data_IF_487812301446
#
_entry.id   IF_487812301446
#
_cell.length_a   1.000
_cell.length_b   1.000
_cell.length_c   1.000
_cell.angle_alpha   90.00
_cell.angle_beta   90.00
_cell.angle_gamma   90.00
#
_symmetry.space_group_name_H-M   'P 1'
#
loop_
_entity.id
_entity.type
_entity.pdbx_description
1 polymer ?
#
# COMPACT_ATOMS: atom_id res chain seq x y z
N UNK A 1 -28.66 25.40 34.07
CA UNK A 1 -29.90 24.90 32.76
C UNK A 1 -30.71 24.00 33.28
N UNK A 2 -30.14 22.62 33.95
CA UNK A 2 -30.88 22.00 34.75
C UNK A 2 -32.19 20.98 33.54
N UNK A 3 -32.07 21.16 32.38
CA UNK A 3 -33.16 20.57 31.13
C UNK A 3 -32.65 19.52 31.23
N UNK A 4 -33.69 18.39 30.91
CA UNK A 4 -33.96 16.71 30.52
C UNK A 4 -34.07 16.80 29.44
N UNK A 5 -33.41 16.25 28.71
CA UNK A 5 -33.87 15.78 27.74
C UNK A 5 -33.65 14.25 27.26
N UNK A 6 -35.01 13.93 26.98
CA UNK A 6 -35.76 12.88 26.96
C UNK A 6 -35.16 11.56 25.38
N UNK A 7 -34.29 10.49 25.75
CA UNK A 7 -33.95 10.21 24.15
C UNK A 7 -35.44 9.24 23.85
N UNK A 8 -35.50 9.78 22.88
CA UNK A 8 -36.89 8.99 21.91
C UNK A 8 -36.46 7.28 21.93
N UNK A 9 -37.18 6.43 21.55
CA UNK A 9 -37.04 4.81 21.45
C UNK A 9 -36.03 4.43 19.89
N UNK A 10 -36.39 5.92 19.10
CA UNK A 10 -35.54 5.42 17.84
C UNK A 10 -34.41 5.66 18.17
N UNK A 11 -33.59 6.24 19.49
CA UNK A 11 -32.35 6.84 19.92
C UNK A 11 -31.42 6.15 19.70
N UNK A 12 -30.06 5.02 19.60
CA UNK A 12 -28.45 4.49 19.65
C UNK A 12 -27.67 5.09 20.11
N UNK A 13 -26.98 5.27 21.19
CA UNK A 13 -25.68 5.51 21.62
C UNK A 13 -24.34 4.50 21.39
N UNK A 14 -23.45 4.72 20.24
CA UNK A 14 -22.42 3.55 20.10
C UNK A 14 -21.29 4.58 20.30
N UNK A 15 -20.17 3.34 21.15
CA UNK A 15 -19.23 4.12 21.31
C UNK A 15 -18.05 2.66 20.13
N UNK A 16 -17.36 3.78 19.94
CA UNK A 16 -16.29 2.87 19.38
C UNK A 16 -14.95 3.36 20.48
N UNK A 17 -14.37 1.85 20.85
CA UNK A 17 -13.07 2.26 21.52
C UNK A 17 -12.15 1.24 21.74
N UNK A 18 -10.53 1.33 20.99
CA UNK A 18 -9.47 0.80 21.43
C UNK A 18 -9.91 -0.23 22.66
N UNK A 19 -9.91 0.59 23.90
CA UNK A 19 -9.34 -0.89 24.87
C UNK A 19 -10.09 -0.04 25.80
N UNK A 20 -10.38 -0.52 26.77
CA UNK A 20 -11.29 -0.11 28.21
C UNK A 20 -10.26 -0.05 29.49
N UNK A 21 -9.13 0.11 28.96
CA UNK A 21 -8.05 0.45 30.50
C UNK A 21 -8.42 1.52 31.67
N UNK A 22 -9.09 2.48 30.99
CA UNK A 22 -9.64 3.91 31.91
C UNK A 22 -10.81 4.04 32.14
N UNK A 23 -11.78 2.94 31.82
CA UNK A 23 -12.97 3.06 31.99
C UNK A 23 -13.39 2.24 33.63
N UNK A 24 -14.44 2.81 34.60
CA UNK A 24 -14.83 1.96 35.67
C UNK A 24 -16.05 0.97 35.33
N UNK A 25 -15.90 0.09 36.19
CA UNK A 25 -17.30 -0.55 36.22
C UNK A 25 -18.64 -0.19 36.15
N UNK A 26 -18.82 1.02 36.95
CA UNK A 26 -19.98 2.08 36.85
C UNK A 26 -20.54 2.45 35.64
N UNK A 27 -19.27 3.02 34.86
CA UNK A 27 -19.41 3.13 33.74
C UNK A 27 -19.85 2.49 32.36
N UNK A 28 -19.21 1.15 32.37
CA UNK A 28 -19.23 0.27 31.43
C UNK A 28 -20.80 -0.85 32.02
N UNK A 29 -21.25 -0.79 33.22
CA UNK A 29 -22.59 -1.44 33.55
C UNK A 29 -23.74 -1.45 33.13
N UNK A 30 -23.71 -0.71 32.10
CA UNK A 30 -25.32 -0.04 31.86
C UNK A 30 -25.08 -0.14 29.89
N UNK A 31 -24.06 -0.75 29.53
CA UNK A 31 -24.14 -0.76 28.23
C UNK A 31 -23.72 -2.11 27.79
N UNK A 32 -24.48 -2.55 26.04
CA UNK A 32 -23.94 -4.11 25.75
C UNK A 32 -22.98 -3.95 24.86
N UNK A 33 -21.61 -5.05 25.12
CA UNK A 33 -20.39 -4.75 24.87
C UNK A 33 -20.44 -5.92 23.74
N UNK A 34 -19.69 -5.48 22.97
CA UNK A 34 -19.62 -6.54 21.65
C UNK A 34 -17.88 -6.45 21.43
N UNK A 35 -17.42 -7.18 21.54
CA UNK A 35 -15.66 -7.42 21.66
C UNK A 35 -15.22 -7.88 19.81
N UNK A 36 -14.66 -7.26 19.38
CA UNK A 36 -13.88 -7.09 18.15
C UNK A 36 -12.50 -7.23 18.41
N UNK A 37 -12.01 -9.66 17.95
CA UNK A 37 -10.99 -9.98 18.26
C UNK A 37 -10.04 -9.18 16.91
N UNK A 38 -8.45 -8.59 17.40
CA UNK A 38 -7.75 -8.53 16.61
C UNK A 38 -7.26 -10.15 15.19
N UNK A 39 -8.49 -10.61 15.63
CA UNK A 39 -8.41 -11.78 14.55
C UNK A 39 -9.44 -11.79 14.01
N UNK A 40 -10.55 -10.89 14.10
CA UNK A 40 -11.59 -10.91 13.04
C UNK A 40 -11.61 -10.48 12.00
N UNK A 41 -10.29 -9.47 11.38
CA UNK A 41 -9.94 -9.00 9.90
C UNK A 41 -9.17 -9.56 9.76
N UNK A 42 -8.54 -11.05 8.73
CA UNK A 42 -7.53 -11.04 8.11
C UNK A 42 -6.74 -10.39 6.60
N UNK A 43 -5.79 -10.82 6.83
CA UNK A 43 -5.15 -10.32 5.50
C UNK A 43 -5.78 -11.00 4.36
N UNK A 44 -5.96 -11.73 4.12
CA UNK A 44 -7.27 -12.72 3.03
C UNK A 44 -8.60 -11.47 2.88
N UNK A 45 -9.07 -11.03 3.82
CA UNK A 45 -10.22 -10.57 3.34
C UNK A 45 -9.59 -9.23 3.17
N UNK A 46 -8.53 -8.30 3.65
CA UNK A 46 -8.45 -7.16 3.33
C UNK A 46 -8.28 -7.21 1.84
N UNK A 47 -7.04 -8.08 1.55
CA UNK A 47 -6.81 -8.32 -0.05
C UNK A 47 -7.46 -8.55 -1.21
N UNK A 48 -8.56 -9.34 -0.31
CA UNK A 48 -10.14 -9.82 -0.98
C UNK A 48 -10.51 -8.16 -1.53
N UNK A 49 -10.78 -7.70 -0.77
CA UNK A 49 -11.46 -6.25 -0.64
C UNK A 49 -10.64 -4.74 -1.35
N UNK A 50 -8.94 -4.98 -1.31
CA UNK A 50 -8.27 -4.60 -2.53
C UNK A 50 -8.56 -4.90 -3.75
N UNK A 51 -9.18 -6.09 -4.15
CA UNK A 51 -8.91 -6.86 -5.47
C UNK A 51 -10.13 -6.61 -5.97
N UNK A 52 -11.59 -6.76 -5.01
CA UNK A 52 -12.69 -5.94 -5.31
C UNK A 52 -13.12 -4.38 -5.85
N UNK A 53 -12.01 -3.38 -5.45
CA UNK A 53 -11.92 -1.86 -5.30
C UNK A 53 -10.90 -1.55 -6.46
N UNK A 54 -10.07 -2.61 -6.62
CA UNK A 54 -8.82 -2.39 -7.97
C UNK A 54 -9.71 -2.82 -9.16
N UNK A 55 -10.72 -3.60 -9.41
CA UNK A 55 -11.37 -4.12 -10.18
C UNK A 55 -12.35 -3.03 -10.68
N UNK A 56 -12.75 -1.92 -9.92
CA UNK A 56 -14.31 -0.65 -9.86
C UNK A 56 -13.56 0.60 -9.97
N UNK A 57 -12.51 0.21 -9.83
CA UNK A 57 -11.88 1.64 -9.33
C UNK A 57 -11.73 2.52 -10.62
N UNK A 58 -12.00 4.12 -11.09
CA UNK A 58 -11.98 4.83 -12.02
C UNK A 58 -10.85 4.93 -12.07
N UNK A 59 -9.87 4.39 -13.39
CA UNK A 59 -8.58 4.71 -13.90
C UNK A 59 -8.45 6.16 -14.62
N UNK A 60 -9.60 6.88 -15.24
CA UNK A 60 -9.63 7.50 -15.93
C UNK A 60 -10.10 9.23 -15.08
N UNK A 61 -9.81 9.05 -13.62
CA UNK A 61 -10.13 9.97 -12.81
C UNK A 61 -9.00 11.08 -12.63
N UNK A 62 -8.64 12.09 -13.19
CA UNK A 62 -7.49 12.99 -12.86
C UNK A 62 -7.77 12.89 -11.29
N UNK A 63 -8.43 12.75 -10.31
CA UNK A 63 -8.44 12.67 -9.10
C UNK A 63 -7.11 12.04 -8.53
N UNK A 64 -6.47 13.09 -7.63
CA UNK A 64 -5.20 12.56 -6.81
C UNK A 64 -5.74 11.50 -5.96
N UNK A 65 -7.17 11.40 -5.39
CA UNK A 65 -7.87 10.74 -4.27
C UNK A 65 -7.62 9.25 -4.93
N UNK A 66 -6.78 8.56 -4.21
CA UNK A 66 -6.65 6.74 -3.99
C UNK A 66 -7.91 6.45 -3.60
N UNK A 67 -8.50 5.71 -3.70
CA UNK A 67 -9.30 4.72 -2.87
C UNK A 67 -8.68 4.08 -1.98
N UNK A 68 -7.51 4.00 -1.73
CA UNK A 68 -7.12 3.14 -0.69
C UNK A 68 -6.46 4.69 0.90
N UNK A 69 -6.60 5.87 0.25
CA UNK A 69 -6.29 6.91 1.11
C UNK A 69 -7.18 7.43 2.11
N UNK A 70 -8.31 7.32 1.65
CA UNK A 70 -9.74 8.05 2.67
C UNK A 70 -10.72 6.63 2.17
N UNK A 71 -10.76 6.49 3.75
CA UNK A 71 -12.13 5.56 4.53
C UNK A 71 -12.91 5.10 3.58
N UNK A 72 -12.50 4.18 2.88
CA UNK A 72 -13.78 3.26 2.57
C UNK A 72 -15.24 3.85 1.32
N UNK A 73 -14.94 4.11 1.18
CA UNK A 73 -15.66 5.74 0.41
C UNK A 73 -16.18 4.93 -0.88
N UNK A 74 -17.61 4.28 -0.71
CA UNK A 74 -18.10 3.25 -1.95
C UNK A 74 -18.15 4.07 -3.49
N UNK A 75 -18.53 5.49 -2.92
CA UNK A 75 -19.28 6.33 -4.19
C UNK A 75 -18.12 6.73 -5.06
N UNK A 76 -16.43 5.93 -4.99
CA UNK A 76 -15.42 6.30 -6.04
C UNK A 76 -15.83 4.70 -7.09
N UNK A 77 -16.71 3.77 -5.76
CA UNK A 77 -16.64 2.47 -6.95
C UNK A 77 -18.09 2.32 -7.52
N UNK A 78 -18.69 2.80 -7.86
CA UNK A 78 -20.42 3.37 -8.95
C UNK A 78 -19.57 4.07 -9.95
N UNK A 79 -18.72 3.89 -11.43
CA UNK A 79 -18.16 4.10 -11.67
C UNK A 79 -18.66 3.53 -13.43
N UNK A 80 -19.00 4.28 -13.89
CA UNK A 80 -19.62 3.31 -15.62
C UNK A 80 -18.09 3.18 -16.40
N UNK A 81 -17.59 2.24 -15.89
CA UNK A 81 -16.28 2.01 -16.15
C UNK A 81 -16.52 1.18 -17.30
N UNK A 82 -15.74 1.76 -18.77
CA UNK A 82 -15.46 1.01 -20.42
C UNK A 82 -15.65 -0.37 -20.00
N UNK A 83 -15.79 -1.41 -21.19
CA UNK A 83 -15.69 -2.87 -20.76
C UNK A 83 -14.24 -2.91 -21.39
N UNK A 84 -13.66 -2.32 -22.30
CA UNK A 84 -12.09 -2.48 -22.37
C UNK A 84 -11.04 -1.86 -21.05
N UNK A 85 -11.40 -0.97 -20.88
CA UNK A 85 -11.32 -1.04 -19.06
C UNK A 85 -11.09 -1.66 -17.97
N UNK A 86 -12.52 -2.75 -17.79
CA UNK A 86 -12.49 -3.30 -17.06
C UNK A 86 -11.78 -4.44 -17.16
N UNK A 87 -11.92 -5.22 -18.72
CA UNK A 87 -11.16 -6.20 -19.00
C UNK A 87 -9.51 -6.15 -18.70
N UNK A 88 -8.76 -4.51 -19.18
CA UNK A 88 -7.71 -4.61 -18.55
C UNK A 88 -7.54 -4.77 -17.00
N UNK A 89 -8.42 -3.66 -16.38
CA UNK A 89 -8.09 -3.95 -14.52
C UNK A 89 -8.07 -5.39 -14.38
N UNK A 90 -9.11 -6.75 -14.91
CA UNK A 90 -9.53 -7.89 -14.70
C UNK A 90 -8.15 -8.58 -14.64
N UNK A 91 -7.02 -8.64 -16.01
CA UNK A 91 -6.13 -9.00 -16.41
C UNK A 91 -4.88 -8.46 -15.43
N UNK A 92 -4.78 -7.29 -14.68
CA UNK A 92 -3.91 -6.64 -13.91
C UNK A 92 -4.04 -7.44 -12.45
N UNK A 93 -5.54 -7.97 -12.01
CA UNK A 93 -5.91 -8.33 -10.83
C UNK A 93 -5.71 -9.90 -10.90
N UNK A 94 -6.12 -10.31 -11.70
CA UNK A 94 -5.63 -12.18 -12.50
C UNK A 94 -3.83 -11.77 -12.10
N UNK A 95 -3.52 -11.14 -12.59
CA UNK A 95 -1.74 -10.97 -12.32
C UNK A 95 -1.42 -10.85 -10.81
N UNK A 96 -1.65 -9.99 -10.03
CA UNK A 96 -1.80 -10.02 -8.72
C UNK A 96 -2.29 -11.10 -8.31
N UNK A 97 -3.45 -11.19 -7.95
CA UNK A 97 -4.03 -12.76 -7.41
C UNK A 97 -3.04 -14.14 -7.73
N UNK A 98 -2.57 -13.86 -8.87
CA UNK A 98 -1.81 -15.61 -8.63
C UNK A 98 -0.12 -15.27 -8.35
N UNK A 99 0.37 -14.29 -8.08
CA UNK A 99 1.81 -13.73 -7.36
C UNK A 99 1.57 -13.40 -5.91
N UNK A 100 0.41 -12.82 -5.47
CA UNK A 100 0.46 -12.89 -4.20
C UNK A 100 -0.52 -13.52 -3.11
N UNK A 101 -1.06 -14.53 -4.22
CA UNK A 101 -2.04 -15.51 -3.39
C UNK A 101 -0.82 -16.83 -3.47
N UNK A 102 0.05 -16.41 -4.07
CA UNK A 102 0.78 -18.38 -4.65
C UNK A 102 1.40 -18.05 -3.06
N UNK A 103 1.56 -19.34 -2.94
CA UNK A 103 2.28 -20.05 -1.48
C UNK A 103 2.07 -19.30 -0.63
N UNK A 104 1.04 -18.90 0.11
CA UNK A 104 0.75 -17.73 1.17
C UNK A 104 1.91 -16.87 1.59
N UNK A 105 2.48 -16.16 0.40
CA UNK A 105 3.59 -15.19 -0.06
C UNK A 105 3.09 -14.27 1.00
N UNK A 106 1.92 -13.39 1.09
CA UNK A 106 1.52 -12.53 2.11
C UNK A 106 1.62 -12.57 3.71
N UNK A 107 1.13 -13.91 3.99
CA UNK A 107 1.12 -14.66 5.22
C UNK A 107 2.48 -14.42 5.84
N UNK A 108 3.50 -15.12 4.97
CA UNK A 108 4.71 -15.25 5.32
C UNK A 108 5.46 -13.96 5.76
N UNK A 109 5.36 -12.99 4.66
CA UNK A 109 6.20 -12.03 4.88
C UNK A 109 5.42 -11.19 5.75
N UNK A 110 3.90 -11.21 6.36
CA UNK A 110 3.47 -10.74 7.54
C UNK A 110 3.88 -11.19 9.33
N UNK A 111 3.70 -12.21 8.91
CA UNK A 111 4.92 -13.35 9.94
C UNK A 111 6.46 -13.19 9.67
N UNK A 112 6.92 -13.05 8.46
CA UNK A 112 8.28 -12.49 8.67
C UNK A 112 8.43 -11.32 9.83
N UNK A 113 7.93 -9.91 9.27
CA UNK A 113 8.08 -8.96 9.40
C UNK A 113 7.62 -9.12 11.54
N UNK A 114 6.72 -9.49 11.36
CA UNK A 114 6.29 -9.44 13.05
C UNK A 114 7.63 -10.13 14.49
N UNK A 115 8.00 -10.86 13.39
CA UNK A 115 9.05 -11.50 14.36
C UNK A 115 10.77 -11.31 14.26
N UNK A 116 10.98 -10.80 12.75
CA UNK A 116 12.47 -10.73 12.29
C UNK A 116 12.76 -9.08 12.26
N UNK A 117 11.54 -8.27 11.49
CA UNK A 117 12.10 -6.80 11.68
C UNK A 117 11.76 -6.22 12.52
N UNK A 118 12.68 -5.35 12.80
CA UNK A 118 13.21 -4.34 14.11
C UNK A 118 11.75 -2.79 13.01
N UNK A 119 11.06 -2.58 13.41
CA UNK A 119 10.40 -0.97 13.34
C UNK A 119 10.30 -0.03 14.35
N UNK A 120 10.35 1.11 13.67
CA UNK A 120 10.14 2.23 14.70
C UNK A 120 8.83 2.35 15.49
N UNK A 121 7.60 1.80 15.25
CA UNK A 121 6.33 2.12 15.57
C UNK A 121 5.81 0.54 15.68
N UNK A 122 5.13 -0.06 16.64
CA UNK A 122 3.92 -1.35 16.61
C UNK A 122 3.74 -1.97 15.02
N UNK A 123 4.28 -2.83 15.03
CA UNK A 123 4.38 -3.81 13.76
C UNK A 123 2.41 -3.69 13.83
N UNK A 124 1.88 -3.45 12.16
CA UNK A 124 0.60 -3.99 11.95
C UNK A 124 0.06 -4.00 10.74
N UNK A 125 0.20 -5.46 10.44
CA UNK A 125 0.03 -6.19 9.04
C UNK A 125 -1.08 -5.13 8.32
N UNK A 126 -2.31 -4.52 9.04
CA UNK A 126 -3.26 -4.30 8.18
C UNK A 126 -2.58 -2.66 7.32
N UNK A 127 -1.87 -1.49 8.47
CA UNK A 127 -1.52 -0.80 7.84
C UNK A 127 -0.39 -0.77 6.59
N UNK A 128 0.32 -1.83 6.78
CA UNK A 128 1.06 -2.49 6.03
C UNK A 128 0.95 -2.29 4.13
N UNK A 129 -0.32 -3.64 4.53
CA UNK A 129 -1.20 -3.88 3.54
C UNK A 129 -1.48 -2.79 2.77
N UNK A 130 -2.28 -1.57 3.49
CA UNK A 130 -3.36 -0.58 3.09
C UNK A 130 -1.88 0.62 2.15
N UNK A 131 -0.58 0.56 2.79
CA UNK A 131 0.40 1.08 1.71
C UNK A 131 1.29 0.31 0.80
N UNK A 132 1.16 -1.01 0.95
CA UNK A 132 1.14 -1.54 -0.59
C UNK A 132 0.23 -1.50 -2.18
N UNK A 133 -0.72 -1.65 -1.13
CA UNK A 133 -2.24 -1.36 -1.98
C UNK A 133 -2.35 0.17 -2.75
N UNK A 134 -1.47 1.04 -1.89
CA UNK A 134 -1.47 2.71 -2.30
C UNK A 134 -0.46 2.45 -3.50
N UNK A 135 0.73 2.00 -3.06
CA UNK A 135 1.89 1.88 -4.18
C UNK A 135 1.47 1.14 -5.40
N UNK A 136 0.78 -0.19 -5.63
CA UNK A 136 0.02 -1.12 -6.56
C UNK A 136 -0.85 0.05 -7.25
N UNK A 137 -1.73 0.31 -6.70
CA UNK A 137 -3.00 1.59 -7.68
C UNK A 137 -1.92 2.52 -7.80
N UNK A 138 -1.16 3.26 -7.70
CA UNK A 138 -0.75 4.42 -8.21
C UNK A 138 0.03 3.99 -9.19
N UNK A 139 1.02 2.86 -9.23
CA UNK A 139 1.54 2.35 -10.50
C UNK A 139 0.51 1.87 -11.51
N UNK A 140 -0.40 1.35 -10.83
CA UNK A 140 -1.41 0.71 -12.04
C UNK A 140 -1.87 1.72 -12.66
N UNK A 141 -2.53 3.02 -11.72
CA UNK A 141 -2.69 4.28 -12.95
C UNK A 141 -1.66 4.80 -13.83
N UNK A 142 -0.45 4.62 -13.58
CA UNK A 142 0.62 5.14 -14.61
C UNK A 142 0.52 3.93 -15.70
N UNK A 143 0.60 2.85 -15.57
CA UNK A 143 0.40 1.47 -16.48
C UNK A 143 -0.41 2.14 -17.96
N UNK A 144 -1.88 2.46 -16.70
CA UNK A 144 -2.66 2.44 -17.82
C UNK A 144 -2.49 3.67 -18.64
N UNK A 145 -2.35 4.88 -17.98
CA UNK A 145 -1.93 6.66 -18.70
C UNK A 145 -0.72 5.56 -19.42
N UNK A 146 0.33 5.24 -19.86
CA UNK A 146 1.10 4.79 -20.98
C UNK A 146 0.28 3.75 -22.08
N UNK A 147 -0.62 2.77 -21.52
CA UNK A 147 -1.49 2.27 -22.70
C UNK A 147 -2.51 3.38 -23.25
N UNK A 148 -2.56 3.89 -23.19
CA UNK A 148 -3.63 5.34 -23.78
C UNK A 148 -2.43 5.86 -24.70
N UNK A 149 -1.01 5.25 -24.72
CA UNK A 149 -0.45 6.33 -25.67
C UNK A 149 0.12 4.84 -26.50
N UNK A 150 0.53 4.05 -25.77
CA UNK A 150 0.87 2.59 -26.65
C UNK A 150 0.36 1.20 -26.58
N UNK A 151 0.82 0.70 -27.34
CA UNK A 151 0.28 -0.80 -27.31
C UNK A 151 1.38 -1.61 -26.17
N UNK A 152 0.18 -2.10 -24.76
CA UNK A 152 1.43 -2.61 -23.74
C UNK A 152 1.50 -4.49 -23.99
N UNK A 153 2.62 -4.81 -24.20
CA UNK A 153 2.30 -6.34 -24.72
C UNK A 153 2.16 -6.94 -23.14
N UNK A 154 1.91 -8.17 -23.33
CA UNK A 154 1.13 -8.57 -21.77
C UNK A 154 2.42 -9.54 -21.14
N UNK A 155 3.80 -9.81 -21.59
CA UNK A 155 5.06 -10.48 -21.21
C UNK A 155 5.54 -8.90 -20.23
N UNK A 156 5.19 -7.82 -20.99
CA UNK A 156 6.32 -6.75 -20.56
C UNK A 156 5.27 -5.98 -19.45
N UNK A 157 3.72 -6.32 -19.45
CA UNK A 157 3.22 -6.03 -17.98
C UNK A 157 3.07 -6.93 -16.99
N UNK A 158 3.51 -8.50 -17.14
CA UNK A 158 3.78 -9.91 -16.36
C UNK A 158 4.96 -9.29 -15.43
N UNK A 159 6.06 -9.01 -16.67
CA UNK A 159 7.63 -8.32 -15.49
C UNK A 159 7.34 -7.75 -14.78
N UNK A 160 7.19 -6.34 -15.35
CA UNK A 160 6.64 -5.35 -14.51
C UNK A 160 6.09 -5.64 -12.78
N UNK A 161 4.46 -6.13 -13.43
CA UNK A 161 3.99 -6.19 -11.83
C UNK A 161 4.51 -7.19 -11.04
N UNK A 162 5.31 -8.04 -11.77
CA UNK A 162 6.23 -8.84 -10.54
C UNK A 162 7.15 -8.08 -9.66
N UNK A 163 7.97 -7.61 -10.61
CA UNK A 163 8.67 -6.72 -10.06
C UNK A 163 8.28 -5.29 -8.92
N UNK A 164 7.11 -4.77 -9.22
CA UNK A 164 6.10 -3.73 -8.52
C UNK A 164 5.54 -5.02 -7.24
N UNK A 165 5.02 -5.84 -7.22
CA UNK A 165 4.88 -6.56 -6.06
C UNK A 165 5.99 -6.75 -5.47
N UNK A 166 7.15 -7.20 -5.38
CA UNK A 166 8.80 -7.21 -4.46
C UNK A 166 9.04 -5.88 -4.08
N UNK A 167 8.90 -4.99 -4.63
CA UNK A 167 9.50 -3.36 -4.28
C UNK A 167 8.17 -2.92 -3.56
N UNK A 168 7.09 -3.43 -3.77
CA UNK A 168 5.55 -2.59 -3.21
C UNK A 168 5.62 -3.41 -1.24
N UNK A 169 6.29 -4.43 -1.59
CA UNK A 169 6.30 -5.42 -0.25
C UNK A 169 7.34 -4.93 0.23
N UNK A 170 8.65 -4.87 0.08
CA UNK A 170 10.15 -3.94 1.04
C UNK A 170 9.47 -2.57 1.54
N UNK A 171 8.74 -1.75 0.40
CA UNK A 171 8.37 -0.73 0.98
C UNK A 171 7.29 -0.42 2.02
N UNK A 172 6.43 -0.62 1.66
CA UNK A 172 5.12 -0.82 2.82
C UNK A 172 5.81 -1.75 4.08
N UNK A 173 6.04 -2.81 3.81
CA UNK A 173 6.25 -3.45 5.38
C UNK A 173 7.52 -3.13 5.81
N UNK A 174 8.46 -2.60 5.23
CA UNK A 174 9.75 -2.10 5.91
C UNK A 174 10.01 -0.65 6.05
N UNK A 175 9.11 -0.08 5.57
CA UNK A 175 9.08 1.79 5.36
C UNK A 175 9.40 2.38 6.30
N UNK A 176 8.77 1.60 7.84
CA UNK A 176 9.38 2.65 8.96
C UNK A 176 10.46 1.59 9.67
N UNK A 177 11.50 1.32 9.29
CA UNK A 177 12.33 -0.01 9.74
C UNK A 177 13.94 1.35 9.14
N UNK A 178 15.06 0.59 9.64
CA UNK A 178 16.16 1.15 9.09
C UNK A 178 16.31 0.00 7.77
N UNK A 179 17.62 0.73 6.98
CA UNK A 179 18.11 -0.19 5.62
C UNK A 179 18.47 -1.18 6.03
N UNK A 180 18.94 -1.92 6.87
CA UNK A 180 19.58 -3.20 7.44
C UNK A 180 18.63 -3.89 7.70
N UNK A 181 17.49 -3.98 8.32
CA UNK A 181 16.06 -4.52 8.15
C UNK A 181 15.54 -4.45 7.00
N UNK A 182 15.38 -3.49 6.05
CA UNK A 182 14.26 -3.72 4.77
C UNK A 182 15.67 -4.59 3.85
N UNK A 183 16.82 -4.32 4.40
CA UNK A 183 17.83 -5.42 3.19
C UNK A 183 17.23 -6.85 3.45
N UNK A 184 17.15 -7.33 4.81
CA UNK A 184 17.42 -8.62 4.85
C UNK A 184 15.36 -8.84 4.85
N UNK A 185 14.82 -8.30 4.92
CA UNK A 185 13.37 -8.28 4.36
C UNK A 185 13.35 -8.51 3.03
N UNK A 186 14.34 -7.34 2.01
CA UNK A 186 14.92 -7.54 1.00
C UNK A 186 14.82 -9.40 0.36
N UNK A 187 15.65 -9.32 0.61
CA UNK A 187 16.68 -10.83 0.76
C UNK A 187 15.55 -11.81 0.53
N UNK A 188 14.61 -11.96 1.89
CA UNK A 188 13.49 -12.79 2.28
C UNK A 188 12.61 -12.91 1.30
N UNK A 189 11.94 -11.88 0.25
CA UNK A 189 11.42 -11.82 -0.32
C UNK A 189 11.95 -11.81 -1.77
N UNK A 190 12.51 -11.97 -2.35
CA UNK A 190 13.64 -12.47 -3.36
C UNK A 190 13.28 -13.57 -3.17
N UNK A 191 13.96 -14.21 -2.17
CA UNK A 191 13.52 -16.16 -1.87
C UNK A 191 12.43 -16.47 -2.40
N UNK A 192 11.24 -15.85 -2.03
CA UNK A 192 9.93 -16.29 -1.74
C UNK A 192 9.60 -16.28 -3.21
N UNK A 193 9.94 -14.97 -3.98
CA UNK A 193 9.46 -14.49 -5.19
C UNK A 193 10.54 -15.23 -6.66
N UNK A 194 11.62 -15.51 -6.44
CA UNK A 194 12.69 -15.61 -7.19
C UNK A 194 12.53 -17.18 -7.77
N UNK A 195 11.93 -17.66 -9.06
CA UNK A 195 12.82 -18.60 -9.44
C UNK A 195 13.61 -17.96 -10.19
N UNK A 196 14.15 -17.39 -10.47
CA UNK A 196 15.04 -16.33 -11.83
C UNK A 196 16.65 -15.94 -10.38
N UNK A 197 17.33 -16.10 -11.01
CA UNK A 197 19.07 -15.65 -10.18
C UNK A 197 18.82 -14.09 -11.12
N UNK A 198 18.59 -13.02 -10.08
CA UNK A 198 19.23 -11.85 -10.22
C UNK A 198 19.98 -11.29 -8.91
N UNK A 199 20.93 -11.14 -9.07
CA UNK A 199 21.45 -10.81 -7.72
C UNK A 199 21.68 -9.34 -7.36
N UNK A 200 20.21 -8.51 -8.10
CA UNK A 200 20.41 -7.36 -8.14
C UNK A 200 19.56 -6.95 -7.09
N UNK A 201 20.26 -6.51 -5.72
CA UNK A 201 18.47 -6.34 -4.71
C UNK A 201 17.55 -4.90 -4.91
N UNK A 202 16.40 -5.40 -4.95
CA UNK A 202 15.25 -4.65 -5.43
C UNK A 202 15.15 -3.04 -4.27
N UNK A 203 15.64 -3.24 -3.20
CA UNK A 203 15.50 -1.87 -2.42
C UNK A 203 16.40 -1.04 -3.17
N UNK A 204 17.56 -1.03 -3.82
CA UNK A 204 17.94 -0.17 -4.28
C UNK A 204 17.98 0.17 -6.07
N UNK A 205 16.67 -0.34 -6.39
CA UNK A 205 15.72 -0.05 -7.86
C UNK A 205 14.53 0.64 -7.70
N UNK A 206 14.77 1.68 -8.78
CA UNK A 206 13.64 2.59 -8.72
C UNK A 206 13.03 1.33 -10.09
N UNK A 207 10.90 1.40 -10.10
CA UNK A 207 10.83 0.62 -10.81
C UNK A 207 9.43 1.91 -11.28
N UNK A 208 9.61 2.01 -12.61
CA UNK A 208 8.61 2.90 -13.47
C UNK A 208 8.23 1.82 -14.88
N UNK A 209 7.12 2.24 -15.70
CA UNK A 209 7.05 1.34 -15.99
C UNK A 209 7.20 1.55 -17.57
N UNK A 210 7.08 2.94 -17.71
CA UNK A 210 8.33 3.51 -18.89
C UNK A 210 9.80 3.36 -19.15
N UNK A 211 10.51 3.40 -18.09
CA UNK A 211 12.10 3.95 -17.89
C UNK A 211 12.63 1.84 -17.43
N UNK A 212 11.47 0.98 -17.10
CA UNK A 212 11.34 -0.27 -16.18
C UNK A 212 12.31 -0.45 -14.86
N UNK A 213 13.04 -1.14 -14.55
CA UNK A 213 13.94 -1.53 -13.79
C UNK A 213 15.15 -0.40 -13.63
N UNK A 214 15.48 0.26 -12.91
CA UNK A 214 16.49 0.87 -13.05
C UNK A 214 17.64 1.55 -11.52
N UNK A 215 18.46 1.80 -11.13
CA UNK A 215 19.10 2.25 -9.68
C UNK A 215 18.77 3.46 -9.62
N UNK A 216 18.80 3.50 -8.26
CA UNK A 216 18.54 5.05 -7.92
C UNK A 216 19.29 5.84 -7.90
N UNK A 217 20.57 5.03 -7.94
CA UNK A 217 21.87 6.29 -8.72
C UNK A 217 21.80 6.55 -9.80
N UNK A 218 20.70 6.35 -10.94
CA UNK A 218 20.98 7.11 -11.99
C UNK A 218 20.19 8.13 -12.39
N UNK A 219 18.96 8.00 -11.04
CA UNK A 219 17.88 9.56 -10.72
C UNK A 219 19.12 10.46 -10.38
N UNK A 220 20.16 10.36 -9.82
CA UNK A 220 20.47 11.51 -9.11
C UNK A 220 21.07 12.62 -9.83
N UNK A 221 20.74 13.65 -10.32
CA UNK A 221 21.27 14.78 -11.07
C UNK A 221 22.45 15.12 -10.30
N UNK A 222 23.38 15.34 -11.15
CA UNK A 222 24.57 16.04 -10.87
C UNK A 222 24.03 17.23 -11.38
N UNK A 223 23.66 18.30 -10.26
CA UNK A 223 23.78 19.79 -10.50
C UNK A 223 24.91 21.16 -9.76
N UNK A 224 25.15 21.59 -10.76
CA UNK A 224 26.71 22.77 -10.05
C UNK A 224 26.05 23.67 -9.33
N UNK A 225 26.26 23.60 -8.11
CA UNK A 225 25.48 24.29 -7.13
C UNK A 225 26.01 25.72 -7.59
N UNK A 226 25.44 26.88 -7.56
CA UNK A 226 24.84 28.19 -7.62
C UNK A 226 25.38 28.84 -6.47
N UNK A 227 26.49 29.76 -6.15
CA UNK A 227 26.27 30.20 -4.78
C UNK A 227 25.24 31.01 -4.06
N UNK A 228 24.25 31.62 -4.83
CA UNK A 228 23.08 31.98 -4.40
C UNK A 228 21.98 31.20 -4.09
N UNK A 229 22.04 29.68 -4.43
CA UNK A 229 21.58 28.84 -4.09
C UNK A 229 21.64 28.52 -2.77
N UNK A 230 22.69 28.63 -2.01
CA UNK A 230 23.21 27.82 -0.97
C UNK A 230 22.62 28.56 0.23
N UNK A 231 21.85 29.64 0.31
CA UNK A 231 21.91 30.56 1.22
C UNK A 231 20.55 29.91 1.38
N UNK A 232 19.34 29.64 0.82
CA UNK A 232 17.87 29.54 0.46
C UNK A 232 17.70 28.01 1.72
N UNK A 233 16.64 28.02 2.47
CA UNK A 233 16.16 27.04 2.93
C UNK A 233 15.75 25.60 2.33
N UNK A 234 15.57 25.77 0.73
CA UNK A 234 14.38 25.16 0.49
C UNK A 234 15.41 24.53 -0.89
N UNK A 235 16.97 24.57 -0.46
CA UNK A 235 17.87 23.74 -1.61
C UNK A 235 18.11 22.57 -0.89
N UNK A 236 17.24 21.55 -1.46
CA UNK A 236 18.09 20.12 -0.94
C UNK A 236 18.77 19.62 -2.14
N UNK A 237 19.98 19.09 -1.82
CA UNK A 237 21.19 18.40 -2.82
C UNK A 237 20.34 16.71 -3.02
N UNK A 238 20.24 16.80 -4.68
CA UNK A 238 19.89 15.15 -4.73
C UNK A 238 20.61 14.37 -4.61
N UNK A 239 20.45 13.73 -3.19
CA UNK A 239 21.34 12.03 -3.12
C UNK A 239 20.73 10.75 -3.87
N UNK A 240 21.07 9.44 -3.50
CA UNK A 240 20.64 8.26 -3.65
C UNK A 240 19.37 8.25 -2.81
N UNK A 241 19.22 8.44 -1.43
CA UNK A 241 17.97 8.78 -0.39
C UNK A 241 17.09 9.67 -0.71
N UNK A 242 17.57 11.05 -1.27
CA UNK A 242 16.43 11.56 -1.11
C UNK A 242 15.78 11.79 -2.50
N UNK A 243 16.21 10.63 -3.66
CA UNK A 243 15.86 10.39 -4.79
C UNK A 243 14.72 9.38 -4.52
N UNK A 244 15.04 8.63 -3.34
CA UNK A 244 14.29 7.29 -3.15
C UNK A 244 12.42 7.65 -2.02
N UNK A 245 13.01 8.26 -1.18
CA UNK A 245 12.22 8.56 -0.40
C UNK A 245 11.28 10.02 -0.76
#
# INVERSE_FOLDING_TARGET
>A
NGERLCLPPSIRIIFEVSDLKYATPATISRCGMVYFSDSTIHVGMVSSQFFNILQNFNLDSDSIENPFNDSFDNTTLKSNISEPTKQFQNKIVQCLKSNLMSNRLLLNVVDYCQTHISHCMEFNAIRSLQSMFVLISNSVREVYASKLISDISDHQLEHYLKNLIGYSLIWSFGGDSNYDERFKLCQFINESIAQNSQSSLLIDMCISFESGVKPWSDLVSNVEISLSKILTSNFMVSTQETVRN
#
